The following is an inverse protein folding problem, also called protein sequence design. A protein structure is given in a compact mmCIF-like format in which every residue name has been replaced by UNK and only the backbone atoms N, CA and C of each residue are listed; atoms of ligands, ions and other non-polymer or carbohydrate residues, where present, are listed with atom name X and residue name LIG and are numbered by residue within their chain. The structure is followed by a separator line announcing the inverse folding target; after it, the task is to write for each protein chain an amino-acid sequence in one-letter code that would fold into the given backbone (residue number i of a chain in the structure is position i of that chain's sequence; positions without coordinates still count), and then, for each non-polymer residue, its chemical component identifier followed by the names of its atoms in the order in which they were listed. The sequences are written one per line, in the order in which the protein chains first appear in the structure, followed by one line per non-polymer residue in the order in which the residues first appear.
data_IF_054587963757
#
_entry.id   IF_054587963757
#
_cell.length_a   1.000
_cell.length_b   1.000
_cell.length_c   1.000
_cell.angle_alpha   90.00
_cell.angle_beta   90.00
_cell.angle_gamma   90.00
#
_symmetry.space_group_name_H-M   'P 1'
#
loop_
_entity.id
_entity.type
_entity.pdbx_description
1 polymer ?
#
# COMPACT_ATOMS: atom_id res chain seq x y z
N UNK A 1 -1.80 2.27 10.75
CA UNK A 1 -1.84 1.61 11.59
C UNK A 1 -1.00 0.25 10.50
N UNK A 2 -0.82 -0.05 9.68
CA UNK A 2 -0.55 -1.13 8.76
C UNK A 2 0.68 -0.50 8.15
N UNK A 3 1.16 0.97 8.18
CA UNK A 3 2.49 1.55 8.34
C UNK A 3 3.42 1.25 8.98
N UNK A 4 3.10 1.41 10.09
CA UNK A 4 3.86 1.51 11.28
C UNK A 4 4.35 -0.10 11.88
N UNK A 5 2.95 -0.75 11.35
CA UNK A 5 3.61 -2.43 11.17
C UNK A 5 4.66 -2.29 9.82
N UNK A 6 4.50 -1.90 8.50
CA UNK A 6 4.98 -2.46 7.85
C UNK A 6 6.87 -1.88 8.14
N UNK A 7 6.97 -0.58 8.66
CA UNK A 7 8.37 -0.11 9.30
C UNK A 7 8.57 -0.94 10.42
N UNK A 8 8.09 -1.68 11.37
CA UNK A 8 8.15 -2.81 12.10
C UNK A 8 8.94 -3.85 12.09
N UNK A 9 8.46 -4.75 10.97
CA UNK A 9 8.59 -5.73 9.93
C UNK A 9 9.83 -5.18 9.35
N UNK A 10 10.14 -4.51 8.28
CA UNK A 10 11.67 -4.03 7.95
C UNK A 10 12.42 -4.18 8.99
N UNK A 11 12.59 -3.27 9.53
CA UNK A 11 13.34 -3.23 10.59
C UNK A 11 14.13 -4.17 11.13
N UNK A 12 12.80 -5.18 11.28
CA UNK A 12 13.35 -6.43 12.23
C UNK A 12 13.87 -7.64 11.33
N UNK A 13 13.38 -7.35 9.96
CA UNK A 13 13.91 -8.24 8.70
C UNK A 13 15.72 -7.58 8.46
N UNK A 14 15.63 -6.18 8.42
CA UNK A 14 17.08 -5.28 8.69
C UNK A 14 17.80 -6.14 9.51
N UNK A 15 17.48 -5.87 10.65
CA UNK A 15 18.28 -6.64 11.63
C UNK A 15 18.78 -7.58 11.71
N UNK A 16 18.24 -8.58 11.44
CA UNK A 16 18.03 -10.44 11.65
C UNK A 16 18.92 -10.85 10.18
N UNK A 17 18.63 -9.98 9.29
CA UNK A 17 20.12 -9.85 7.88
C UNK A 17 21.25 -9.39 8.50
N UNK A 18 21.78 -8.91 9.26
CA UNK A 18 22.83 -7.71 9.98
C UNK A 18 23.04 -8.80 10.44
N UNK A 19 22.72 -9.66 11.52
CA UNK A 19 22.87 -10.55 12.47
C UNK A 19 23.42 -11.90 11.90
N UNK A 20 22.72 -12.24 10.28
CA UNK A 20 23.36 -13.40 9.94
C UNK A 20 24.65 -12.87 8.74
N UNK A 21 25.04 -11.96 9.03
CA UNK A 21 25.98 -11.19 8.01
C UNK A 21 27.59 -11.96 8.43
N UNK A 22 28.28 -12.51 7.65
CA UNK A 22 29.51 -12.71 8.23
C UNK A 22 30.18 -11.65 8.36
N UNK A 23 30.17 -10.62 7.99
CA UNK A 23 30.94 -9.63 7.86
C UNK A 23 30.45 -8.21 9.03
N UNK A 24 29.27 -8.84 9.47
CA UNK A 24 29.25 -8.08 10.65
C UNK A 24 30.19 -7.33 11.68
N UNK A 25 29.98 -5.88 11.88
CA UNK A 25 31.38 -5.48 12.84
C UNK A 25 30.68 -5.36 14.24
N UNK A 26 30.05 -6.75 14.58
CA UNK A 26 29.64 -6.88 16.00
C UNK A 26 30.83 -7.88 16.19
N UNK A 27 31.66 -7.97 17.51
CA UNK A 27 32.24 -9.40 17.72
C UNK A 27 31.59 -10.73 18.18
N UNK A 28 30.96 -10.59 18.12
CA UNK A 28 29.74 -11.94 18.22
C UNK A 28 29.57 -12.52 17.10
N UNK A 29 29.64 -13.72 17.23
CA UNK A 29 29.57 -14.90 16.09
C UNK A 29 28.52 -14.40 15.19
N UNK A 30 28.73 -14.49 13.90
CA UNK A 30 27.59 -14.82 13.07
C UNK A 30 26.48 -15.84 13.39
N UNK A 31 25.17 -14.90 13.13
CA UNK A 31 23.64 -15.62 13.59
C UNK A 31 23.54 -16.80 12.32
N UNK A 32 23.03 -18.27 12.52
CA UNK A 32 22.57 -19.45 11.68
C UNK A 32 21.87 -18.62 10.36
N UNK A 33 22.35 -19.17 8.98
CA UNK A 33 21.88 -18.96 7.93
C UNK A 33 20.31 -19.10 7.96
N UNK A 34 19.88 -20.60 8.77
CA UNK A 34 18.30 -20.67 8.60
C UNK A 34 17.60 -19.49 8.66
N UNK A 35 17.85 -18.24 10.02
CA UNK A 35 16.90 -17.36 9.82
C UNK A 35 17.25 -15.98 8.52
N UNK A 36 17.95 -16.00 7.86
CA UNK A 36 17.90 -15.70 6.68
C UNK A 36 16.50 -16.21 5.92
N UNK A 37 15.68 -17.11 5.77
CA UNK A 37 14.54 -17.32 5.15
C UNK A 37 13.45 -16.80 5.79
N UNK A 38 13.35 -16.22 7.13
CA UNK A 38 12.17 -15.84 7.87
C UNK A 38 12.54 -14.40 7.88
N UNK A 39 13.93 -13.52 7.91
CA UNK A 39 14.18 -12.09 7.27
C UNK A 39 13.63 -11.97 5.90
N UNK A 40 13.48 -12.62 4.84
CA UNK A 40 12.54 -12.65 3.65
C UNK A 40 11.49 -12.46 4.08
N UNK A 41 10.71 -13.48 4.45
CA UNK A 41 9.29 -13.90 4.76
C UNK A 41 8.91 -12.11 5.50
N UNK A 42 10.02 -11.74 6.57
CA UNK A 42 9.20 -10.39 7.18
C UNK A 42 9.41 -9.58 5.92
N UNK A 43 10.50 -9.49 5.42
CA UNK A 43 10.48 -8.38 4.35
C UNK A 43 9.64 -8.31 3.29
N UNK A 44 8.61 -9.79 2.47
CA UNK A 44 7.91 -9.90 1.80
C UNK A 44 6.45 -9.66 2.89
N UNK A 45 5.83 -9.60 3.96
CA UNK A 45 4.71 -9.34 4.64
C UNK A 45 4.82 -8.01 4.84
N UNK A 46 6.10 -7.03 5.48
CA UNK A 46 6.25 -5.39 5.13
C UNK A 46 5.88 -4.72 3.73
N UNK A 47 6.28 -5.18 2.56
CA UNK A 47 5.60 -5.10 1.11
C UNK A 47 4.33 -5.02 1.04
N UNK A 48 3.70 -6.58 1.26
CA UNK A 48 2.63 -6.79 1.20
C UNK A 48 1.51 -5.82 2.35
N UNK A 49 1.96 -5.45 3.57
CA UNK A 49 1.66 -4.05 4.45
C UNK A 49 1.43 -2.97 3.29
N UNK A 50 2.56 -2.70 3.04
CA UNK A 50 2.52 -1.16 1.81
C UNK A 50 1.42 -1.22 1.27
N UNK A 51 1.23 -2.32 0.60
CA UNK A 51 0.74 -2.58 -0.97
C UNK A 51 -0.85 -2.29 -0.35
N UNK A 52 -1.35 -2.94 0.90
CA UNK A 52 -2.67 -3.14 0.79
C UNK A 52 -2.84 -1.31 1.70
N UNK A 53 -2.25 -1.12 1.89
CA UNK A 53 -2.13 0.86 2.28
C UNK A 53 -2.48 1.29 1.31
N UNK A 54 -1.25 1.33 0.21
CA UNK A 54 -1.87 2.35 -1.37
C UNK A 54 -2.76 1.93 -1.69
N UNK A 55 -3.31 0.51 -1.79
CA UNK A 55 -4.74 -0.17 -2.32
C UNK A 55 -5.77 0.64 -1.91
N UNK A 56 -5.58 0.72 -1.00
CA UNK A 56 -7.48 1.23 0.41
C UNK A 56 -6.85 2.78 -0.28
N UNK A 57 -6.31 3.72 -0.07
CA UNK A 57 -5.72 5.55 -0.23
C UNK A 57 -6.33 5.15 -2.04
N UNK A 58 -5.69 4.12 -2.70
CA UNK A 58 -6.12 4.35 -4.30
C UNK A 58 -8.07 3.80 -4.39
N UNK A 59 -8.16 3.23 -3.78
CA UNK A 59 -9.56 2.99 -3.67
C UNK A 59 -10.64 4.15 -3.33
N UNK A 60 -10.31 4.70 -2.13
CA UNK A 60 -10.92 5.88 -1.51
C UNK A 60 -10.97 7.11 -2.61
N UNK A 61 -9.80 7.29 -3.54
CA UNK A 61 -9.59 8.18 -4.27
C UNK A 61 -10.59 7.78 -5.23
N UNK A 62 -10.64 6.76 -5.91
CA UNK A 62 -11.81 6.03 -6.97
C UNK A 62 -12.56 6.81 -6.75
N UNK A 63 -13.41 6.25 -5.43
CA UNK A 63 -14.80 6.75 -5.09
C UNK A 63 -15.40 8.39 -5.45
N UNK A 64 -13.66 8.66 -4.51
CA UNK A 64 -14.27 10.59 -4.79
C UNK A 64 -14.13 10.91 -6.34
N UNK A 65 -12.90 10.31 -7.18
CA UNK A 65 -13.25 10.61 -8.76
C UNK A 65 -15.01 10.44 -9.04
N UNK A 66 -15.24 9.23 -9.15
CA UNK A 66 -16.49 8.52 -9.62
C UNK A 66 -17.81 9.49 -9.14
N UNK A 67 -17.89 10.07 -7.87
CA UNK A 67 -18.72 10.81 -7.61
C UNK A 67 -18.37 12.47 -7.84
N UNK A 68 -17.14 12.83 -8.40
CA UNK A 68 -17.26 13.95 -9.23
C UNK A 68 -17.46 14.10 -10.23
N UNK A 69 -16.97 12.97 -11.34
CA UNK A 69 -17.62 12.90 -12.22
C UNK A 69 -19.22 12.71 -12.51
N UNK A 70 -19.55 12.14 -11.33
CA UNK A 70 -20.70 11.89 -12.02
C UNK A 70 -21.90 13.21 -11.23
N UNK A 71 -21.34 14.17 -10.55
CA UNK A 71 -21.83 15.24 -10.35
C UNK A 71 -21.31 16.42 -11.38
N UNK A 72 -20.26 16.20 -12.22
CA UNK A 72 -19.71 17.01 -13.15
C UNK A 72 -20.62 16.41 -14.39
N UNK A 73 -21.34 15.44 -14.76
CA UNK A 73 -22.36 15.09 -16.00
C UNK A 73 -23.62 14.93 -15.55
N UNK A 74 -24.21 15.92 -14.28
CA UNK A 74 -25.70 16.27 -14.19
C UNK A 74 -25.67 17.11 -14.76
N UNK A 75 -25.15 18.25 -14.76
CA UNK A 75 -25.75 19.94 -16.24
C UNK A 75 -25.53 18.87 -17.44
N UNK A 76 -25.42 17.87 -17.40
CA UNK A 76 -25.39 17.49 -19.22
C UNK A 76 -26.46 16.73 -19.17
N UNK A 77 -26.79 15.82 -18.18
CA UNK A 77 -28.33 15.48 -18.15
C UNK A 77 -29.68 15.97 -18.36
N UNK A 78 -29.26 17.46 -17.37
CA UNK A 78 -30.13 18.38 -17.04
C UNK A 78 -30.43 19.21 -18.36
N UNK A 79 -29.32 19.53 -19.16
CA UNK A 79 -29.82 19.88 -20.67
C UNK A 79 -30.31 19.14 -21.17
N UNK A 80 -29.81 17.67 -21.35
CA UNK A 80 -30.74 16.86 -22.58
C UNK A 80 -32.47 17.00 -21.86
N UNK A 81 -32.68 16.42 -20.97
CA UNK A 81 -33.80 16.91 -19.88
C UNK A 81 -34.97 17.44 -20.49
N UNK A 82 -33.57 19.22 -20.39
CA UNK A 82 -34.63 20.40 -21.01
C UNK A 82 -34.98 20.26 -22.31
N UNK A 83 -33.75 19.71 -22.97
CA UNK A 83 -34.19 19.96 -24.41
C UNK A 83 -35.43 19.00 -25.02
N UNK A 84 -35.69 17.64 -23.94
CA UNK A 84 -36.78 16.65 -24.09
C UNK A 84 -38.01 17.39 -24.01
N UNK A 85 -38.26 18.02 -23.04
CA UNK A 85 -39.58 18.94 -22.66
C UNK A 85 -39.87 20.17 -23.37
N UNK A 86 -38.61 20.70 -24.28
CA UNK A 86 -39.10 22.06 -25.57
C UNK A 86 -39.85 21.27 -26.87
N UNK A 87 -40.06 19.74 -27.20
CA UNK A 87 -40.28 19.28 -28.19
C UNK A 87 -41.60 18.43 -28.23
N UNK A 88 -42.06 18.37 -26.76
CA UNK A 88 -43.38 18.05 -26.79
C UNK A 88 -44.48 19.48 -26.46
#
# INVERSE_FOLDING_TARGET
MFELLAILLAFFAVSVLYLTNKYQYLTLKPAQKKYRKWAYGLILLSTLSLLVTMSLLASVYSVIVVIMLIGAMLPFFALLFKGATSES
#
